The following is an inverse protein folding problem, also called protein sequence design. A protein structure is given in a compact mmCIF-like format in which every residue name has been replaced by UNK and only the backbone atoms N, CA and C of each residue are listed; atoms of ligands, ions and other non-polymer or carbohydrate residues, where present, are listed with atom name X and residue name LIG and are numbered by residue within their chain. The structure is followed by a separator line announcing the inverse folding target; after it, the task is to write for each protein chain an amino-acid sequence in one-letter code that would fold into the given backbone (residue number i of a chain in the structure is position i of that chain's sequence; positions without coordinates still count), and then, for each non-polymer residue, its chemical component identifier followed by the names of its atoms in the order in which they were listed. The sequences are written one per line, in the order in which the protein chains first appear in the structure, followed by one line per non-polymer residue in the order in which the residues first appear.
data_IF_887242235382
#
_entry.id   IF_887242235382
#
_cell.length_a   1.000
_cell.length_b   1.000
_cell.length_c   1.000
_cell.angle_alpha   90.00
_cell.angle_beta   90.00
_cell.angle_gamma   90.00
#
_symmetry.space_group_name_H-M   'P 1'
#
loop_
_entity.id
_entity.type
_entity.pdbx_description
1 polymer ?
#
# COMPACT_ATOMS: atom_id res chain seq x y z
N UNK A 1 40.79 -26.29 -26.57
CA UNK A 1 40.24 -25.19 -25.53
C UNK A 1 38.82 -24.96 -26.26
N UNK A 2 37.71 -25.96 -26.08
CA UNK A 2 37.13 -25.09 -27.34
C UNK A 2 35.86 -24.57 -26.33
N UNK A 3 35.93 -23.08 -26.29
CA UNK A 3 35.00 -21.85 -26.09
C UNK A 3 33.80 -22.29 -26.47
N UNK A 4 32.93 -22.91 -25.50
CA UNK A 4 31.17 -22.74 -25.41
C UNK A 4 30.75 -21.74 -26.44
N UNK A 5 30.77 -21.45 -27.69
CA UNK A 5 30.03 -20.91 -28.55
C UNK A 5 28.49 -20.49 -27.34
N UNK A 6 28.28 -19.76 -26.77
CA UNK A 6 27.01 -19.54 -25.85
C UNK A 6 25.76 -19.21 -26.97
N UNK A 7 25.02 -19.45 -27.31
CA UNK A 7 23.95 -19.07 -28.18
C UNK A 7 23.36 -17.97 -28.04
N UNK A 8 23.30 -17.12 -28.93
CA UNK A 8 22.57 -15.59 -29.02
C UNK A 8 21.19 -15.64 -28.11
N UNK A 9 20.19 -16.43 -28.29
CA UNK A 9 19.33 -16.43 -27.28
C UNK A 9 19.49 -16.46 -25.74
N UNK A 10 20.74 -17.24 -25.16
CA UNK A 10 21.18 -17.29 -23.85
C UNK A 10 21.48 -16.12 -23.62
N UNK A 11 22.36 -15.59 -24.25
CA UNK A 11 22.94 -14.15 -24.33
C UNK A 11 22.07 -13.03 -23.60
N UNK A 12 20.98 -13.06 -24.67
CA UNK A 12 19.50 -12.06 -25.16
C UNK A 12 19.06 -12.37 -23.52
N UNK A 13 18.54 -13.69 -23.26
CA UNK A 13 17.76 -13.83 -22.27
C UNK A 13 18.76 -13.24 -20.46
N UNK A 14 20.05 -13.67 -20.51
CA UNK A 14 20.88 -13.06 -19.83
C UNK A 14 20.89 -11.30 -19.53
N UNK A 15 20.75 -10.64 -20.36
CA UNK A 15 20.56 -8.93 -20.40
C UNK A 15 18.89 -9.05 -20.01
N UNK A 16 17.94 -9.43 -20.86
CA UNK A 16 16.49 -9.36 -20.28
C UNK A 16 16.52 -9.53 -18.81
N UNK A 17 17.29 -10.59 -18.09
CA UNK A 17 17.19 -10.82 -16.74
C UNK A 17 18.02 -9.62 -16.26
N UNK A 18 18.78 -9.13 -16.39
CA UNK A 18 20.03 -8.35 -16.07
C UNK A 18 19.85 -7.10 -15.76
N UNK A 19 18.62 -6.79 -16.78
CA UNK A 19 17.95 -5.30 -17.21
C UNK A 19 16.87 -5.68 -16.05
N UNK A 20 16.16 -6.51 -16.33
CA UNK A 20 14.81 -6.57 -14.92
C UNK A 20 15.49 -6.75 -13.52
N UNK A 21 16.64 -7.08 -13.22
CA UNK A 21 17.33 -7.26 -12.10
C UNK A 21 17.33 -5.76 -11.72
N UNK A 22 18.65 -5.21 -12.47
CA UNK A 22 18.85 -3.87 -12.07
C UNK A 22 17.89 -2.53 -12.02
N UNK A 23 16.73 -2.80 -12.79
CA UNK A 23 16.03 -1.78 -13.05
C UNK A 23 14.46 -2.24 -11.94
N UNK A 24 14.57 -3.31 -11.07
CA UNK A 24 13.75 -3.31 -10.31
C UNK A 24 14.10 -3.22 -8.64
N UNK A 25 15.69 -3.21 -8.92
CA UNK A 25 16.38 -3.13 -7.54
C UNK A 25 16.65 -1.50 -7.55
N UNK A 26 16.74 -0.83 -8.66
CA UNK A 26 16.94 0.72 -8.48
C UNK A 26 15.52 1.12 -8.49
N UNK A 27 14.42 0.60 -8.57
CA UNK A 27 13.05 1.15 -8.19
C UNK A 27 12.68 0.43 -6.67
N UNK A 28 12.66 -0.69 -6.00
CA UNK A 28 12.90 -0.93 -4.80
C UNK A 28 13.96 -0.36 -3.94
N UNK A 29 15.28 0.02 -4.10
CA UNK A 29 15.97 0.81 -3.02
C UNK A 29 15.96 2.40 -3.41
N UNK A 30 15.72 2.70 -4.69
CA UNK A 30 15.51 4.38 -4.80
C UNK A 30 14.65 5.04 -4.32
N UNK A 31 13.72 4.35 -4.86
CA UNK A 31 12.38 5.00 -4.85
C UNK A 31 11.55 4.35 -3.70
N UNK A 32 11.08 3.04 -3.47
CA UNK A 32 10.27 2.56 -2.29
C UNK A 32 11.17 2.70 -0.57
N UNK A 33 12.47 2.49 -0.78
CA UNK A 33 13.69 2.56 0.78
C UNK A 33 13.08 4.19 0.77
N UNK A 34 14.30 4.76 -0.20
CA UNK A 34 13.27 6.62 -0.09
C UNK A 34 12.08 7.14 0.59
N UNK A 35 11.04 6.76 -0.16
CA UNK A 35 9.73 6.87 0.48
C UNK A 35 9.36 6.42 1.77
N UNK A 36 9.95 5.19 1.92
CA UNK A 36 9.71 5.02 3.63
C UNK A 36 10.87 5.22 4.70
N UNK A 37 11.79 6.22 4.53
CA UNK A 37 13.01 6.78 4.83
C UNK A 37 12.00 8.41 5.54
N UNK A 38 11.10 8.95 4.29
CA UNK A 38 10.74 10.14 3.96
C UNK A 38 9.35 10.39 4.83
N UNK A 39 8.70 9.40 4.94
CA UNK A 39 7.32 8.73 5.87
C UNK A 39 7.87 8.35 7.41
N UNK A 40 9.07 7.89 7.51
CA UNK A 40 9.67 7.77 8.91
C UNK A 40 10.18 9.08 9.19
N UNK A 41 10.85 9.81 8.77
CA UNK A 41 11.10 11.17 8.76
C UNK A 41 9.79 12.11 8.90
N UNK A 42 8.93 12.38 8.36
CA UNK A 42 7.30 12.93 8.97
C UNK A 42 7.18 12.81 10.41
N UNK A 43 6.52 11.06 9.95
CA UNK A 43 6.27 10.20 11.53
C UNK A 43 7.20 10.93 12.57
N UNK A 44 8.21 10.95 12.57
CA UNK A 44 9.09 11.13 13.69
C UNK A 44 9.30 13.22 14.21
N UNK A 45 9.07 13.57 13.13
CA UNK A 45 8.83 15.26 13.21
C UNK A 45 7.41 15.51 14.08
N UNK A 46 6.49 14.74 13.24
CA UNK A 46 5.00 14.96 14.11
C UNK A 46 4.73 14.50 15.58
N UNK A 47 5.53 13.47 15.71
CA UNK A 47 6.01 12.69 17.43
C UNK A 47 6.76 13.43 18.04
N UNK A 48 7.64 14.51 17.68
CA UNK A 48 8.14 15.61 18.34
C UNK A 48 7.37 16.43 18.56
N UNK A 49 6.39 17.04 17.53
CA UNK A 49 5.83 18.16 17.57
C UNK A 49 4.76 18.06 18.66
N UNK A 50 3.87 16.85 18.81
CA UNK A 50 3.27 16.44 19.70
C UNK A 50 3.70 16.14 20.50
N UNK A 51 4.73 15.41 21.12
CA UNK A 51 5.28 15.80 22.17
C UNK A 51 5.61 16.84 23.28
N UNK A 52 6.25 17.76 21.85
CA UNK A 52 6.50 19.47 22.44
C UNK A 52 5.15 19.54 22.77
N UNK A 53 3.76 19.79 22.08
CA UNK A 53 2.30 20.29 22.83
C UNK A 53 2.17 19.57 23.49
N UNK A 54 2.12 18.38 24.29
CA UNK A 54 2.11 17.62 25.68
C UNK A 54 2.66 17.72 26.43
N UNK A 55 3.93 18.54 26.84
CA UNK A 55 5.09 19.17 27.28
C UNK A 55 4.43 20.72 27.98
N UNK A 56 3.82 21.44 26.43
CA UNK A 56 3.27 22.49 26.72
C UNK A 56 1.79 23.05 27.63
N UNK A 57 1.21 21.50 27.26
CA UNK A 57 -0.05 21.38 27.64
C UNK A 57 0.00 20.72 29.27
N UNK A 58 1.03 19.87 29.73
CA UNK A 58 1.23 19.83 31.20
C UNK A 58 1.71 20.76 31.67
N UNK A 59 2.69 21.90 31.07
CA UNK A 59 3.29 23.02 31.72
C UNK A 59 2.06 23.93 32.49
N UNK A 60 1.16 24.50 31.62
CA UNK A 60 -0.62 24.88 31.55
C UNK A 60 -0.99 24.57 32.55
N UNK A 61 -1.19 23.30 32.19
CA UNK A 61 -1.96 22.52 33.41
C UNK A 61 -1.54 22.61 34.55
N UNK A 62 -0.21 22.53 35.28
CA UNK A 62 0.40 22.48 36.10
C UNK A 62 0.51 24.27 36.83
N UNK A 63 0.54 25.40 36.02
CA UNK A 63 0.62 26.64 36.24
C UNK A 63 -0.76 26.53 36.66
N UNK A 64 -1.54 26.44 35.94
CA UNK A 64 -3.38 26.39 36.70
C UNK A 64 -3.50 25.86 38.02
N UNK A 65 -3.22 24.46 38.16
CA UNK A 65 -3.45 23.61 39.23
C UNK A 65 -2.77 24.64 40.74
N UNK A 66 -1.41 25.21 39.86
CA UNK A 66 -0.36 25.89 40.88
C UNK A 66 -1.14 26.82 41.85
N UNK A 67 -2.11 27.53 41.23
CA UNK A 67 -2.60 29.31 40.78
C UNK A 67 -4.50 28.57 41.94
N UNK A 68 -5.16 28.90 42.99
CA UNK A 68 -5.97 28.62 43.24
C UNK A 68 -7.48 29.46 42.73
N UNK A 69 -7.25 30.74 42.45
CA UNK A 69 -8.15 31.18 41.70
C UNK A 69 -7.80 31.16 40.23
N UNK A 70 -6.69 30.10 39.22
CA UNK A 70 -7.04 29.86 38.09
C UNK A 70 -7.53 28.56 38.01
N UNK A 71 -7.35 27.72 39.32
CA UNK A 71 -7.85 26.58 38.62
C UNK A 71 -9.46 26.28 39.70
N UNK A 72 -9.83 26.78 40.47
CA UNK A 72 -11.05 27.35 40.78
C UNK A 72 -11.84 27.67 39.39
N UNK A 73 -11.26 28.26 38.66
CA UNK A 73 -12.21 29.31 37.50
C UNK A 73 -11.90 28.39 36.71
N UNK A 74 -10.93 27.41 36.41
CA UNK A 74 -10.73 26.48 35.33
C UNK A 74 -11.78 25.02 35.13
N UNK A 75 -12.08 25.12 36.55
CA UNK A 75 -12.94 23.82 37.28
C UNK A 75 -14.21 24.60 36.60
N UNK A 76 -14.71 25.71 36.77
CA UNK A 76 -16.06 26.21 36.83
C UNK A 76 -16.40 26.65 35.73
N UNK A 77 -15.33 26.53 34.15
CA UNK A 77 -15.41 27.01 32.67
C UNK A 77 -15.12 25.14 32.22
N UNK A 78 -15.04 24.52 33.12
CA UNK A 78 -14.68 22.75 32.98
C UNK A 78 -16.53 22.50 32.84
N UNK A 79 -17.04 22.68 34.12
CA UNK A 79 -17.91 21.62 34.76
C UNK A 79 -19.15 22.58 33.91
N UNK A 80 -19.22 23.82 33.85
CA UNK A 80 -20.22 24.51 32.77
C UNK A 80 -20.41 24.03 31.88
N UNK A 81 -19.47 23.36 30.88
CA UNK A 81 -19.47 22.62 29.47
C UNK A 81 -20.18 21.66 29.92
N UNK A 82 -20.45 20.86 30.96
CA UNK A 82 -21.27 19.65 31.16
C UNK A 82 -22.71 19.95 31.79
N UNK A 83 -23.03 20.98 32.31
CA UNK A 83 -24.16 21.91 33.10
C UNK A 83 -25.16 22.49 32.26
N UNK A 84 -24.34 22.99 31.49
CA UNK A 84 -25.69 24.06 30.07
C UNK A 84 -26.81 23.90 29.40
N UNK A 85 -27.53 23.55 30.15
CA UNK A 85 -28.85 23.03 29.34
C UNK A 85 -29.57 23.96 29.62
N UNK A 86 -29.85 25.03 30.13
CA UNK A 86 -30.41 26.52 30.49
C UNK A 86 -29.92 27.97 30.43
N UNK A 87 -29.90 28.46 29.50
CA UNK A 87 -29.05 29.74 29.02
C UNK A 87 -29.10 30.47 27.76
N UNK A 88 -30.05 29.98 27.08
CA UNK A 88 -30.48 30.22 25.65
C UNK A 88 -29.55 31.29 24.90
N UNK A 89 -29.51 32.75 25.76
CA UNK A 89 -29.81 34.20 24.76
C UNK A 89 -28.18 34.65 24.56
N UNK A 90 -27.15 34.44 25.14
CA UNK A 90 -25.35 34.75 25.37
C UNK A 90 -24.90 33.42 24.27
N UNK A 91 -25.53 32.34 24.23
CA UNK A 91 -24.64 31.14 23.75
C UNK A 91 -24.48 31.18 22.60
N UNK A 92 -25.38 31.86 21.48
CA UNK A 92 -24.62 31.91 20.09
C UNK A 92 -23.94 32.38 19.57
N UNK A 93 -23.23 33.44 20.31
CA UNK A 93 -21.70 34.33 19.64
C UNK A 93 -20.85 33.32 20.82
N UNK A 94 -20.71 32.42 21.60
CA UNK A 94 -19.85 31.81 22.06
C UNK A 94 -19.63 30.45 21.36
N UNK A 95 -21.16 29.65 20.49
CA UNK A 95 -20.76 28.67 19.83
C UNK A 95 -20.59 28.81 18.33
N UNK A 96 -20.77 30.18 17.77
CA UNK A 96 -20.68 30.50 16.82
C UNK A 96 -19.00 30.30 16.62
N UNK A 97 -18.55 31.31 17.93
CA UNK A 97 -16.80 31.43 17.65
C UNK A 97 -16.32 30.30 17.63
N UNK A 98 -16.85 28.57 18.66
CA UNK A 98 -16.29 27.59 18.61
C UNK A 98 -16.18 27.12 17.47
N UNK A 99 -17.15 26.95 16.50
CA UNK A 99 -17.43 26.53 15.10
C UNK A 99 -17.21 27.45 14.03
N UNK A 100 -16.07 28.34 14.63
CA UNK A 100 -15.27 28.87 13.38
C UNK A 100 -14.41 29.00 13.93
N UNK A 101 -13.55 28.05 14.43
CA UNK A 101 -12.20 27.94 15.42
C UNK A 101 -12.44 26.32 14.61
N UNK A 102 -13.50 25.70 15.04
CA UNK A 102 -13.28 24.20 14.50
C UNK A 102 -12.94 24.36 12.74
N UNK A 103 -14.03 25.58 12.56
CA UNK A 103 -13.97 24.67 11.05
C UNK A 103 -12.41 25.65 10.02
N UNK A 104 -11.66 26.42 10.68
CA UNK A 104 -10.48 27.01 10.79
C UNK A 104 -8.95 25.30 10.63
N UNK A 105 -9.40 24.92 11.73
CA UNK A 105 -9.14 23.80 12.34
C UNK A 105 -9.00 22.67 11.17
N UNK A 106 -10.06 22.63 11.02
CA UNK A 106 -11.04 21.42 9.43
C UNK A 106 -10.16 22.30 8.34
N UNK A 107 -10.39 23.68 7.92
CA UNK A 107 -9.37 23.93 6.78
C UNK A 107 -8.84 23.75 6.48
N UNK A 108 -7.96 24.07 7.62
CA UNK A 108 -5.78 23.65 7.92
C UNK A 108 -5.68 22.29 7.72
N UNK A 109 -6.32 21.39 8.32
CA UNK A 109 -6.78 19.84 7.94
C UNK A 109 -6.21 19.34 6.75
N UNK A 110 -7.52 20.24 6.63
CA UNK A 110 -8.11 19.88 4.81
C UNK A 110 -7.03 20.12 3.85
N UNK A 111 -6.08 20.95 3.68
CA UNK A 111 -4.95 21.84 3.01
C UNK A 111 -3.79 20.86 3.38
N UNK A 112 -3.48 20.54 4.13
CA UNK A 112 -2.57 19.38 4.36
C UNK A 112 -2.80 18.04 4.48
N UNK A 113 -4.33 17.73 4.21
CA UNK A 113 -4.15 16.43 3.49
C UNK A 113 -4.37 16.78 1.66
N UNK A 114 -4.64 17.79 1.33
CA UNK A 114 -4.47 18.07 -0.39
C UNK A 114 -2.89 18.00 -0.65
N UNK A 115 -2.04 18.70 0.43
CA UNK A 115 -0.90 18.19 -0.04
C UNK A 115 -0.20 17.51 -0.03
N UNK A 116 -0.75 16.38 1.11
CA UNK A 116 -0.30 14.99 1.07
C UNK A 116 -0.51 14.13 -0.44
N UNK A 117 -2.14 14.63 -0.63
CA UNK A 117 -2.98 13.62 -1.43
C UNK A 117 -2.00 14.24 -3.06
N UNK A 118 -1.62 15.14 -3.36
CA UNK A 118 -0.62 15.59 -4.11
C UNK A 118 0.77 15.25 -4.37
N UNK A 119 1.32 15.12 -3.31
CA UNK A 119 2.12 14.59 -2.92
C UNK A 119 2.67 12.70 -3.62
N UNK A 120 1.67 12.19 -3.14
CA UNK A 120 1.52 10.81 -3.36
C UNK A 120 0.80 10.36 -4.56
N UNK A 121 0.08 11.29 -5.70
CA UNK A 121 0.04 11.44 -7.02
C UNK A 121 1.22 11.47 -7.67
N UNK A 122 1.84 12.46 -7.29
CA UNK A 122 3.46 12.27 -8.02
C UNK A 122 3.74 11.42 -7.79
N UNK A 123 4.24 11.12 -6.73
CA UNK A 123 4.67 9.61 -6.34
C UNK A 123 4.36 8.57 -7.56
N UNK A 124 3.07 8.16 -7.07
CA UNK A 124 2.46 6.81 -8.44
C UNK A 124 2.16 7.61 -9.38
N UNK A 125 2.42 8.64 -9.85
CA UNK A 125 2.32 8.71 -11.58
C UNK A 125 4.33 8.63 -11.83
N UNK A 126 5.15 9.03 -10.75
CA UNK A 126 6.30 8.22 -11.46
C UNK A 126 6.58 6.91 -11.45
N UNK A 127 5.50 6.07 -10.66
CA UNK A 127 5.85 4.82 -10.73
C UNK A 127 5.52 4.31 -11.80
N UNK A 128 4.02 5.11 -12.28
CA UNK A 128 3.43 4.15 -13.22
C UNK A 128 4.17 4.52 -14.42
N UNK A 129 4.86 5.67 -14.43
CA UNK A 129 5.55 5.96 -16.04
C UNK A 129 7.03 5.07 -15.75
N UNK A 130 7.50 4.69 -14.89
CA UNK A 130 9.12 3.53 -14.68
C UNK A 130 8.67 2.15 -14.88
N UNK A 131 7.46 1.61 -14.53
CA UNK A 131 6.89 0.45 -14.62
C UNK A 131 6.88 0.34 -16.32
N UNK A 132 5.96 1.21 -16.92
CA UNK A 132 5.71 1.35 -18.03
C UNK A 132 7.26 1.38 -19.34
N UNK A 133 7.67 2.26 -18.78
CA UNK A 133 9.13 2.01 -19.55
C UNK A 133 9.91 0.55 -19.38
N UNK A 134 9.94 0.01 -18.03
CA UNK A 134 10.44 -1.54 -17.84
C UNK A 134 9.77 -2.35 -18.83
N UNK A 135 8.51 -2.16 -18.50
CA UNK A 135 7.65 -3.30 -19.37
C UNK A 135 7.69 -3.05 -20.95
N UNK A 136 7.72 -1.88 -21.86
CA UNK A 136 8.25 -1.70 -22.35
C UNK A 136 9.62 -1.61 -22.97
N UNK A 137 10.45 -1.87 -22.39
CA UNK A 137 12.06 -2.68 -22.65
C UNK A 137 12.22 -3.95 -22.63
N UNK A 138 11.25 -4.69 -21.85
CA UNK A 138 10.85 -6.10 -21.52
C UNK A 138 10.48 -6.23 -23.18
N UNK A 139 9.48 -5.68 -23.43
CA UNK A 139 8.94 -6.40 -24.45
C UNK A 139 9.69 -5.79 -25.73
N UNK A 140 10.36 -5.12 -25.87
CA UNK A 140 11.63 -4.99 -26.87
C UNK A 140 12.43 -6.00 -27.11
N UNK A 141 13.22 -6.05 -25.84
CA UNK A 141 14.13 -7.45 -25.90
C UNK A 141 13.58 -8.93 -25.97
N UNK A 142 12.10 -8.90 -25.33
CA UNK A 142 11.94 -10.31 -25.85
C UNK A 142 11.58 -10.37 -27.49
N UNK A 143 10.85 -9.42 -28.27
CA UNK A 143 10.84 -9.13 -29.76
C UNK A 143 11.82 -9.47 -30.53
N UNK A 144 12.92 -8.81 -29.71
CA UNK A 144 14.32 -9.16 -30.44
C UNK A 144 14.81 -11.08 -30.15
N UNK A 145 14.22 -11.40 -29.06
CA UNK A 145 14.77 -12.82 -28.66
C UNK A 145 14.13 -13.47 -29.73
N UNK A 146 12.46 -13.30 -29.25
CA UNK A 146 11.37 -14.03 -30.76
C UNK A 146 12.74 -13.85 -32.21
N UNK A 147 13.08 -13.07 -32.32
CA UNK A 147 13.24 -13.33 -33.90
C UNK A 147 15.01 -13.96 -34.02
N UNK A 148 15.50 -13.63 -32.83
CA UNK A 148 16.85 -14.32 -32.21
C UNK A 148 16.15 -16.35 -32.75
N UNK A 149 14.82 -16.45 -31.78
CA UNK A 149 14.85 -17.58 -32.39
C UNK A 149 13.99 -18.12 -33.36
N UNK A 150 13.25 -17.28 -34.22
CA UNK A 150 12.96 -17.78 -35.50
C UNK A 150 13.30 -18.18 -36.34
N UNK A 151 14.77 -18.66 -36.17
CA UNK A 151 15.88 -19.58 -37.33
C UNK A 151 15.56 -20.76 -35.70
N UNK A 152 15.42 -21.96 -36.28
CA UNK A 152 15.92 -23.33 -35.87
C UNK A 152 17.36 -23.30 -35.17
N UNK A 153 18.20 -22.07 -35.55
CA UNK A 153 19.61 -22.50 -35.44
C UNK A 153 20.14 -22.08 -33.90
N UNK A 154 19.22 -21.05 -33.19
CA UNK A 154 19.27 -21.21 -31.44
C UNK A 154 19.40 -22.62 -30.70
N UNK A 155 19.11 -23.39 -31.27
CA UNK A 155 19.71 -24.76 -30.77
C UNK A 155 20.33 -25.28 -32.28
N UNK A 156 21.74 -25.14 -32.07
CA UNK A 156 22.32 -26.62 -33.08
C UNK A 156 21.82 -27.75 -32.12
N UNK A 157 21.65 -28.55 -32.71
CA UNK A 157 21.29 -29.73 -32.54
C UNK A 157 23.05 -30.20 -31.68
N UNK A 158 23.50 -29.25 -30.60
CA UNK A 158 24.26 -29.99 -29.78
C UNK A 158 23.60 -31.04 -29.03
N UNK A 159 23.60 -32.36 -30.05
CA UNK A 159 23.53 -33.56 -29.64
C UNK A 159 22.29 -34.17 -28.31
N UNK A 160 21.48 -33.23 -28.68
CA UNK A 160 20.41 -33.40 -27.60
C UNK A 160 19.97 -35.14 -27.39
N UNK A 161 20.22 -35.89 -28.57
CA UNK A 161 20.12 -37.12 -28.11
C UNK A 161 21.31 -38.02 -27.36
N UNK A 162 22.62 -37.88 -27.09
CA UNK A 162 23.35 -38.16 -26.57
C UNK A 162 23.20 -37.60 -25.05
N UNK A 163 22.61 -36.77 -24.74
CA UNK A 163 22.23 -36.48 -23.07
C UNK A 163 21.01 -36.94 -22.66
N UNK A 164 20.18 -37.47 -23.93
CA UNK A 164 19.25 -38.11 -23.58
C UNK A 164 19.49 -39.58 -23.09
N UNK A 165 19.51 -39.57 -21.97
CA UNK A 165 19.49 -40.70 -20.86
C UNK A 165 18.08 -41.00 -20.47
N UNK A 166 17.88 -42.50 -20.13
CA UNK A 166 16.25 -42.77 -20.01
C UNK A 166 15.76 -41.93 -18.66
N UNK A 167 16.85 -41.71 -17.59
CA UNK A 167 16.25 -41.10 -16.47
C UNK A 167 16.60 -39.49 -16.61
N UNK A 168 16.81 -39.07 -17.76
CA UNK A 168 16.14 -37.46 -17.82
C UNK A 168 14.79 -37.49 -18.55
N UNK A 169 14.51 -38.34 -19.11
CA UNK A 169 13.19 -38.63 -19.93
C UNK A 169 11.95 -38.86 -18.65
N UNK A 170 12.66 -40.03 -17.69
CA UNK A 170 11.52 -39.77 -16.15
C UNK A 170 11.90 -39.24 -15.40
N UNK A 171 12.54 -38.13 -15.10
CA UNK A 171 12.63 -36.30 -14.83
C UNK A 171 11.32 -35.82 -15.00
N UNK A 172 11.58 -35.32 -16.65
CA UNK A 172 10.63 -34.49 -16.98
C UNK A 172 9.29 -35.10 -17.19
N UNK A 173 9.27 -36.30 -17.11
CA UNK A 173 7.33 -36.66 -17.08
C UNK A 173 7.27 -36.53 -16.02
N UNK A 174 8.16 -36.62 -14.39
CA UNK A 174 7.65 -36.83 -13.16
C UNK A 174 7.57 -35.05 -13.07
N UNK A 175 8.31 -34.18 -13.55
CA UNK A 175 8.00 -32.88 -13.79
C UNK A 175 6.74 -32.03 -14.04
N UNK A 176 6.12 -33.06 -14.73
CA UNK A 176 5.44 -32.54 -15.99
C UNK A 176 4.05 -33.07 -15.26
N UNK A 177 3.91 -34.35 -14.50
CA UNK A 177 3.21 -34.86 -13.36
C UNK A 177 2.66 -33.68 -12.38
N UNK A 178 3.61 -33.18 -11.58
CA UNK A 178 4.03 -32.21 -10.99
C UNK A 178 2.88 -30.87 -10.79
N UNK A 179 3.64 -30.80 -12.30
CA UNK A 179 3.14 -29.79 -12.59
C UNK A 179 1.55 -29.59 -12.68
N UNK A 180 1.07 -30.81 -13.44
CA UNK A 180 -0.19 -31.22 -13.66
C UNK A 180 -1.34 -30.77 -12.54
N UNK A 181 -0.49 -31.50 -11.23
CA UNK A 181 -1.15 -31.87 -9.97
C UNK A 181 -1.03 -30.35 -9.39
N UNK A 182 0.06 -29.72 -9.41
CA UNK A 182 -0.11 -28.12 -8.47
C UNK A 182 -1.00 -27.61 -9.54
N UNK A 183 -1.32 -27.07 -10.56
CA UNK A 183 -2.54 -26.87 -11.27
C UNK A 183 -4.33 -26.87 -11.32
N UNK A 184 -3.80 -28.01 -10.89
CA UNK A 184 -5.21 -29.04 -10.30
C UNK A 184 -5.49 -27.99 -8.77
N UNK A 185 -4.26 -27.91 -7.74
CA UNK A 185 -4.37 -27.72 -6.74
C UNK A 185 -4.82 -25.97 -6.54
N UNK A 186 -4.26 -25.46 -7.59
CA UNK A 186 -4.44 -23.59 -7.73
C UNK A 186 -5.89 -23.71 -8.20
N UNK A 187 -6.46 -24.63 -9.27
CA UNK A 187 -7.94 -24.46 -9.76
C UNK A 187 -9.10 -24.39 -8.52
N UNK A 188 -8.74 -25.90 -7.45
CA UNK A 188 -9.54 -25.96 -6.47
C UNK A 188 -9.51 -25.18 -5.55
N UNK A 189 -8.04 -24.46 -5.42
CA UNK A 189 -8.16 -22.81 -4.36
C UNK A 189 -8.75 -21.98 -4.65
N UNK A 190 -8.80 -21.49 -6.50
CA UNK A 190 -9.61 -20.64 -6.98
C UNK A 190 -10.68 -21.04 -6.24
N UNK A 191 -11.45 -21.83 -6.52
CA UNK A 191 -13.22 -22.11 -6.65
C UNK A 191 -13.50 -22.13 -5.27
N UNK A 192 -12.62 -22.28 -3.99
CA UNK A 192 -12.52 -22.31 -2.65
C UNK A 192 -12.55 -20.58 -2.22
N UNK A 193 -11.59 -19.81 -2.72
CA UNK A 193 -11.61 -18.56 -2.58
C UNK A 193 -12.79 -17.43 -3.07
N UNK A 194 -13.18 -18.45 -4.32
CA UNK A 194 -14.30 -17.90 -5.16
C UNK A 194 -16.11 -18.09 -3.95
N UNK A 195 -16.05 -19.38 -3.94
CA UNK A 195 -17.16 -19.40 -2.79
C UNK A 195 -16.69 -18.74 -1.36
N UNK A 196 -15.49 -18.84 -0.78
CA UNK A 196 -15.57 -17.60 0.19
C UNK A 196 -15.99 -16.11 -0.04
N UNK A 197 -15.38 -15.32 -1.08
CA UNK A 197 -16.19 -14.88 -1.25
C UNK A 197 -17.75 -14.17 -1.66
N UNK A 198 -18.30 -15.33 -2.25
CA UNK A 198 -19.56 -15.23 -2.22
C UNK A 198 -20.57 -15.32 -0.64
N UNK A 199 -19.93 -16.21 -0.13
CA UNK A 199 -20.41 -16.39 1.63
C UNK A 199 -19.84 -14.77 2.22
N UNK A 200 -18.47 -14.68 1.88
CA UNK A 200 -18.78 -12.78 2.69
C UNK A 200 -19.88 -11.89 2.38
N UNK A 201 -19.91 -12.02 0.70
CA UNK A 201 -20.74 -11.07 0.41
C UNK A 201 -22.49 -11.32 0.73
N UNK A 202 -22.86 -12.06 1.67
CA UNK A 202 -23.75 -12.80 1.69
C UNK A 202 -24.30 -12.19 3.05
N UNK A 203 -22.67 -12.49 3.98
CA UNK A 203 -22.77 -11.98 5.61
C UNK A 203 -22.56 -10.55 4.87
N UNK A 204 -22.11 -9.59 4.67
CA UNK A 204 -22.33 -7.51 4.73
C UNK A 204 -23.65 -7.68 3.77
N UNK A 205 -24.32 -8.17 3.09
CA UNK A 205 -25.05 -8.15 2.91
C UNK A 205 -26.59 -8.08 4.22
N UNK A 206 -26.56 -9.31 5.21
CA UNK A 206 -27.21 -10.15 6.28
C UNK A 206 -26.80 -8.33 7.32
N UNK A 207 -25.47 -8.17 6.97
CA UNK A 207 -25.02 -7.18 8.14
C UNK A 207 -25.71 -6.41 8.27
N UNK A 208 -25.68 -5.24 6.79
CA UNK A 208 -26.39 -4.29 6.36
C UNK A 208 -27.63 -4.52 6.72
N UNK A 209 -28.47 -5.38 6.28
CA UNK A 209 -29.92 -5.67 6.58
C UNK A 209 -29.95 -5.10 8.26
N UNK A 210 -29.31 -5.96 8.75
CA UNK A 210 -29.72 -5.89 10.30
C UNK A 210 -29.08 -4.52 11.07
N UNK A 211 -28.45 -3.68 10.34
CA UNK A 211 -27.76 -2.15 10.98
C UNK A 211 -29.05 -1.58 10.27
N UNK A 212 -29.50 -1.89 9.10
CA UNK A 212 -31.18 -0.98 8.72
C UNK A 212 -31.76 -0.82 9.61
N UNK A 213 -32.64 -2.17 9.74
CA UNK A 213 -33.52 -2.97 11.07
C UNK A 213 -33.29 -2.47 12.46
N UNK A 214 -32.16 -2.40 12.94
CA UNK A 214 -31.55 -1.90 13.94
C UNK A 214 -31.77 -0.02 14.50
N UNK A 215 -30.79 0.40 12.95
CA UNK A 215 -31.57 2.09 12.73
C UNK A 215 -33.20 2.63 12.98
N UNK A 216 -34.11 1.52 12.11
CA UNK A 216 -35.14 1.79 12.61
C UNK A 216 -35.90 1.67 13.67
N UNK A 217 -35.24 0.38 14.93
CA UNK A 217 -35.99 0.11 16.13
C UNK A 217 -35.92 1.28 16.80
N UNK A 218 -34.35 2.05 16.69
CA UNK A 218 -34.12 3.59 17.65
C UNK A 218 -35.14 4.62 17.21
N UNK A 219 -35.54 5.12 16.09
CA UNK A 219 -36.75 5.55 15.18
C UNK A 219 -38.01 5.84 16.02
N UNK A 220 -38.49 4.61 16.29
CA UNK A 220 -40.07 4.51 17.01
C UNK A 220 -40.07 4.67 18.17
#
# INVERSE_FOLDING_TARGET
MVEKNKCLCHAKLVEIHSTISKELHDCKEDVWNFKITNLQRERDSLLLRNNNLRCQLADLHSKIVSDPFMAKRYRELYDSNVSDTSKLESQDNSNKSKIYKQLYIFADHNKELEERLSCEQMTSMTWKHRFNDLENKIATQVAELLELTQGEKCVQEVDYKKFKTEHYCKVVQEALQLLKLAKARIDGDRHRIESYMGRVADLEDKLSEYRLRFSDAKMA
#
